data_IF_668651555114
#
_entry.id   IF_668651555114
#
_cell.length_a   1.000
_cell.length_b   1.000
_cell.length_c   1.000
_cell.angle_alpha   90.00
_cell.angle_beta   90.00
_cell.angle_gamma   90.00
#
_symmetry.space_group_name_H-M   'P 1'
#
loop_
_entity.id
_entity.type
_entity.pdbx_description
1 polymer ?
#
# COMPACT_ATOMS: atom_id res chain seq x y z
N UNK A 1 -2.39 32.28 -4.40
CA UNK A 1 -1.48 31.43 -3.19
C UNK A 1 -2.34 30.08 -3.36
N UNK A 2 -1.78 29.53 -4.43
CA UNK A 2 -2.07 28.04 -4.08
C UNK A 2 -1.97 27.49 -2.65
N UNK A 3 -2.84 26.63 -1.74
CA UNK A 3 -2.72 25.75 -0.64
C UNK A 3 -1.72 24.97 -0.89
N UNK A 4 -1.00 24.91 0.42
CA UNK A 4 0.16 23.91 0.52
C UNK A 4 -0.72 22.39 0.59
N UNK A 5 -0.69 21.81 -0.42
CA UNK A 5 -1.41 20.45 -0.76
C UNK A 5 -0.32 19.48 0.05
N UNK A 6 -0.74 19.25 0.93
CA UNK A 6 -0.57 18.12 2.56
C UNK A 6 0.39 16.86 1.50
N UNK A 7 1.76 16.72 2.13
CA UNK A 7 2.78 15.40 1.60
C UNK A 7 1.67 14.79 1.51
N UNK A 8 1.44 13.84 0.21
CA UNK A 8 0.93 13.17 -0.58
C UNK A 8 0.95 11.26 0.15
N UNK A 9 0.02 11.60 1.58
CA UNK A 9 0.51 10.13 2.15
C UNK A 9 -0.10 9.01 0.84
N UNK A 10 0.49 8.19 1.51
CA UNK A 10 0.40 6.55 0.69
C UNK A 10 -1.02 5.83 1.52
N UNK A 11 -1.67 5.60 0.99
CA UNK A 11 -2.63 4.28 1.10
C UNK A 11 -2.70 3.17 0.66
N UNK A 12 -2.24 2.78 2.09
CA UNK A 12 -2.55 1.08 2.61
C UNK A 12 -3.60 -0.01 2.56
N UNK A 13 -4.38 -0.67 1.25
CA UNK A 13 -5.08 -1.77 1.42
C UNK A 13 -4.75 -2.53 1.77
N UNK A 14 -5.50 -3.76 2.85
CA UNK A 14 -5.30 -4.77 3.48
C UNK A 14 -6.74 -5.34 3.15
N UNK A 15 -6.71 -6.54 2.45
CA UNK A 15 -7.60 -7.30 1.96
C UNK A 15 -7.69 -9.33 1.62
N UNK A 16 -8.33 -9.88 1.73
CA UNK A 16 -7.99 -11.16 0.98
C UNK A 16 -7.21 -10.96 -0.09
N UNK A 17 -6.61 -12.29 -0.62
CA UNK A 17 -5.49 -12.34 -1.51
C UNK A 17 -6.47 -12.57 -2.92
N UNK A 18 -7.71 -13.15 -2.66
CA UNK A 18 -8.56 -13.04 -3.67
C UNK A 18 -9.11 -12.48 -4.30
N UNK A 19 -9.31 -11.01 -3.30
CA UNK A 19 -10.09 -9.68 -3.93
C UNK A 19 -8.84 -8.69 -4.74
N UNK A 20 -7.39 -9.23 -4.41
CA UNK A 20 -6.45 -7.99 -4.93
C UNK A 20 -6.72 -7.76 -6.11
N UNK A 21 -6.86 -8.70 -7.36
CA UNK A 21 -7.23 -8.19 -8.59
C UNK A 21 -8.19 -7.25 -8.66
N UNK A 22 -9.36 -7.95 -7.90
CA UNK A 22 -10.90 -7.37 -7.86
C UNK A 22 -10.38 -6.03 -7.88
N UNK A 23 -9.76 -5.28 -6.50
CA UNK A 23 -9.13 -3.75 -6.08
C UNK A 23 -8.73 -3.06 -7.12
N UNK A 24 -7.45 -3.76 -7.80
CA UNK A 24 -7.06 -3.45 -9.35
C UNK A 24 -7.64 -3.08 -10.40
N UNK A 25 -8.85 -4.13 -10.55
CA UNK A 25 -10.36 -3.49 -11.86
C UNK A 25 -10.97 -2.21 -10.98
N UNK A 26 -11.34 -2.31 -9.73
CA UNK A 26 -12.48 -1.28 -9.06
C UNK A 26 -11.33 0.41 -9.45
N UNK A 27 -10.06 0.27 -9.24
CA UNK A 27 -9.37 1.44 -9.22
C UNK A 27 -9.41 1.37 -10.32
N UNK A 28 -9.17 1.06 -11.58
CA UNK A 28 -9.18 1.29 -13.09
C UNK A 28 -10.75 1.50 -13.71
N UNK A 29 -11.68 1.37 -13.36
CA UNK A 29 -13.04 1.54 -13.67
C UNK A 29 -13.59 2.68 -12.94
N UNK A 30 -13.59 3.02 -11.38
CA UNK A 30 -14.09 4.25 -11.22
C UNK A 30 -13.53 5.71 -10.50
N UNK A 31 -12.10 5.17 -11.41
CA UNK A 31 -11.19 6.72 -10.76
C UNK A 31 -11.89 7.22 -12.48
N UNK A 32 -11.36 8.49 -12.40
CA UNK A 32 -11.32 9.46 -13.14
C UNK A 32 -10.34 9.47 -14.35
N UNK A 33 -10.29 9.17 -15.50
CA UNK A 33 -9.50 8.85 -16.39
C UNK A 33 -8.41 9.21 -16.63
N UNK A 34 -8.32 10.87 -16.34
CA UNK A 34 -6.79 11.64 -15.98
C UNK A 34 -6.13 11.19 -14.65
N UNK A 35 -7.18 10.96 -13.67
CA UNK A 35 -6.53 10.46 -12.72
C UNK A 35 -5.86 8.94 -12.43
N UNK A 36 -6.45 8.21 -13.54
CA UNK A 36 -5.99 6.82 -13.28
C UNK A 36 -4.35 6.75 -13.76
N UNK A 37 -4.42 7.42 -14.72
CA UNK A 37 -2.85 7.25 -15.85
C UNK A 37 -2.09 7.83 -14.69
N UNK A 38 -1.99 8.77 -13.59
CA UNK A 38 -0.99 9.53 -12.62
C UNK A 38 -1.66 8.53 -11.46
N UNK A 39 -2.22 7.78 -11.50
CA UNK A 39 -2.40 7.11 -10.30
C UNK A 39 -1.24 5.77 -10.34
N UNK A 40 -0.08 6.01 -8.81
CA UNK A 40 0.84 5.08 -9.16
C UNK A 40 -0.13 4.08 -7.93
N UNK A 41 -0.19 2.60 -8.63
CA UNK A 41 -0.97 1.31 -7.80
C UNK A 41 0.63 0.45 -7.54
N UNK A 42 0.87 0.09 -6.33
CA UNK A 42 1.74 -1.24 -6.00
C UNK A 42 0.94 -2.78 -5.38
N UNK A 43 1.29 -3.53 -6.08
CA UNK A 43 0.90 -4.90 -5.20
C UNK A 43 1.63 -5.56 -4.20
N UNK A 44 1.63 -5.35 -2.78
CA UNK A 44 2.20 -6.37 -2.24
C UNK A 44 2.17 -7.47 -2.11
N UNK A 45 2.38 -8.55 -2.62
CA UNK A 45 2.00 -9.92 -2.40
C UNK A 45 3.26 -10.63 -2.78
N UNK A 46 3.39 -11.77 -2.63
CA UNK A 46 4.32 -12.91 -3.01
C UNK A 46 5.87 -13.00 -2.44
N UNK A 47 6.57 -13.47 -3.11
CA UNK A 47 8.13 -14.02 -2.65
C UNK A 47 9.21 -12.50 -2.86
N UNK A 48 8.87 -11.85 -4.02
CA UNK A 48 10.41 -11.21 -4.49
C UNK A 48 9.01 -9.50 -4.14
N UNK A 49 8.62 -9.03 -2.76
CA UNK A 49 7.88 -7.92 -2.08
C UNK A 49 9.58 -7.01 -2.28
N UNK A 50 9.16 -5.77 -2.62
CA UNK A 50 9.89 -4.61 -2.03
C UNK A 50 9.97 -4.34 -0.18
N UNK A 51 10.77 -4.24 0.32
CA UNK A 51 11.06 -4.16 1.58
C UNK A 51 11.23 -2.76 1.59
N UNK A 52 11.47 -1.67 1.46
CA UNK A 52 12.54 -0.55 0.84
C UNK A 52 11.06 0.89 1.07
N UNK A 53 11.16 0.92 2.47
CA UNK A 53 10.05 1.96 2.88
C UNK A 53 10.10 3.38 2.15
N UNK A 54 11.24 3.91 1.38
CA UNK A 54 10.82 5.09 0.91
C UNK A 54 11.00 4.85 -0.73
N UNK A 55 10.91 3.53 -1.29
CA UNK A 55 10.18 3.06 -2.35
C UNK A 55 8.74 3.32 -2.40
N UNK A 56 8.79 2.27 -1.50
CA UNK A 56 6.89 2.66 -1.25
C UNK A 56 6.33 3.95 -0.93
N UNK A 57 6.77 4.51 -0.40
CA UNK A 57 6.42 6.22 -0.38
C UNK A 57 6.17 6.55 -2.02
N UNK A 58 6.80 6.21 -3.21
CA UNK A 58 6.34 6.30 -4.35
C UNK A 58 5.11 6.19 -4.57
N UNK A 59 4.44 4.85 -4.41
CA UNK A 59 3.12 4.88 -4.92
C UNK A 59 2.20 5.68 -3.85
N UNK A 60 0.79 5.60 -4.49
CA UNK A 60 -0.44 6.27 -3.93
C UNK A 60 -0.89 5.50 -3.08
N UNK A 61 -1.36 4.06 -3.63
CA UNK A 61 -2.15 3.45 -3.58
C UNK A 61 -0.93 1.65 -3.37
N UNK A 62 -0.88 1.02 -2.47
CA UNK A 62 -0.20 0.15 -1.85
C UNK A 62 -1.57 -1.27 -1.62
N UNK A 63 -1.34 -2.37 -2.07
CA UNK A 63 -2.76 -3.11 -1.93
C UNK A 63 -2.20 -4.64 -0.97
N UNK A 64 -2.06 -4.99 -0.12
CA UNK A 64 -1.29 -5.99 0.54
C UNK A 64 -2.60 -6.91 1.03
N UNK A 65 -2.07 -7.90 1.67
CA UNK A 65 -2.75 -9.06 2.04
C UNK A 65 -2.65 -9.41 3.63
N UNK A 66 -4.12 -10.09 4.83
CA UNK A 66 -3.53 -10.25 5.75
C UNK A 66 -2.13 -11.20 6.03
N UNK A 67 -2.05 -12.46 5.11
CA UNK A 67 -1.11 -13.46 5.08
C UNK A 67 0.02 -12.44 5.25
N UNK A 68 0.30 -11.82 4.11
CA UNK A 68 1.53 -11.29 3.96
C UNK A 68 2.12 -10.42 4.79
N UNK A 69 0.99 -9.01 5.73
CA UNK A 69 1.31 -8.45 6.50
C UNK A 69 1.56 -9.51 7.79
N UNK A 70 1.13 -10.45 7.98
CA UNK A 70 1.31 -11.17 9.35
C UNK A 70 3.05 -12.21 9.15
N UNK A 71 3.54 -11.87 7.75
CA UNK A 71 4.39 -12.63 7.69
C UNK A 71 5.76 -11.36 7.82
N UNK A 72 5.90 -10.40 7.98
CA UNK A 72 6.11 -9.38 7.72
C UNK A 72 6.35 -8.84 9.09
N UNK A 73 5.20 -8.61 10.23
CA UNK A 73 5.35 -8.76 11.54
C UNK A 73 6.31 -9.65 12.33
N UNK A 74 6.12 -10.57 11.52
CA UNK A 74 7.35 -11.67 11.89
C UNK A 74 8.85 -11.46 12.11
N UNK A 75 8.82 -10.60 11.05
CA UNK A 75 10.15 -9.96 10.52
C UNK A 75 10.52 -8.92 11.78
N UNK A 76 9.70 -7.85 11.69
CA UNK A 76 9.90 -6.74 12.95
C UNK A 76 10.50 -7.49 14.27
N UNK A 77 11.60 -6.87 14.56
CA UNK A 77 12.15 -7.06 16.00
C UNK A 77 10.58 -6.75 16.96
N UNK A 78 11.09 -7.70 18.02
CA UNK A 78 9.76 -7.51 18.84
C UNK A 78 9.94 -6.02 19.50
N UNK A 79 8.76 -5.33 19.41
CA UNK A 79 8.43 -4.11 19.76
C UNK A 79 8.40 -4.23 21.31
N UNK A 80 9.66 -4.48 21.89
CA UNK A 80 9.96 -4.34 23.21
C UNK A 80 9.54 -2.73 23.20
N UNK A 81 8.48 -1.83 24.06
CA UNK A 81 8.16 -1.66 25.07
C UNK A 81 6.96 -0.54 24.99
N UNK A 82 5.97 -1.31 26.19
CA UNK A 82 4.86 -0.53 26.26
C UNK A 82 4.67 -0.56 27.63
N UNK A 83 5.44 -1.07 29.02
CA UNK A 83 5.86 -0.90 29.86
C UNK A 83 7.26 -1.13 30.77
N UNK A 84 7.34 0.30 30.02
CA UNK A 84 8.54 0.83 31.72
C UNK A 84 8.19 2.36 31.71
#
# INVERSE_FOLDING_TARGET
PFTKCGERKTTLIICPASVVNNWQTQLATHIHPSIVKRLKVYTYHGNDRMRDVENLKRFDIIITTYATLAADLKHLPDAQDGRT
#
